data_IF_270487512266
#
_entry.id   IF_270487512266
#
_cell.length_a   1.000
_cell.length_b   1.000
_cell.length_c   1.000
_cell.angle_alpha   90.00
_cell.angle_beta   90.00
_cell.angle_gamma   90.00
#
_symmetry.space_group_name_H-M   'P 1'
#
loop_
_entity.id
_entity.type
_entity.pdbx_description
1 polymer ?
#
# COMPACT_ATOMS: atom_id res chain seq x y z
N UNK A 1 34.69 64.41 -43.41
CA UNK A 1 34.57 63.91 -42.11
C UNK A 1 33.15 63.37 -41.81
N UNK A 2 32.86 62.30 -41.39
CA UNK A 2 31.38 61.74 -40.81
C UNK A 2 30.64 61.47 -41.87
N UNK A 3 30.42 60.47 -42.45
CA UNK A 3 29.29 60.02 -42.78
C UNK A 3 29.52 58.43 -43.03
N UNK A 4 29.33 57.20 -41.87
CA UNK A 4 29.10 56.42 -41.82
C UNK A 4 28.80 55.60 -40.15
N UNK A 5 27.71 55.89 -39.90
CA UNK A 5 27.44 55.09 -38.46
C UNK A 5 25.64 55.09 -38.69
N UNK A 6 24.80 54.67 -39.88
CA UNK A 6 23.06 54.72 -39.39
C UNK A 6 22.93 53.33 -39.81
N UNK A 7 23.68 52.20 -40.83
CA UNK A 7 22.59 51.24 -40.69
C UNK A 7 23.37 49.75 -40.62
N UNK A 8 23.59 49.55 -39.02
CA UNK A 8 23.82 48.61 -38.23
C UNK A 8 23.04 47.90 -36.92
N UNK A 9 21.82 48.65 -37.00
CA UNK A 9 20.44 48.76 -35.77
C UNK A 9 19.43 47.74 -36.20
N UNK A 10 19.12 46.83 -37.40
CA UNK A 10 18.04 46.61 -37.64
C UNK A 10 18.32 45.27 -37.28
N UNK A 11 18.93 44.15 -37.69
CA UNK A 11 19.50 42.83 -37.60
C UNK A 11 19.60 42.16 -36.39
N UNK A 12 19.82 43.15 -35.12
CA UNK A 12 19.92 42.35 -33.59
C UNK A 12 18.49 42.15 -33.34
N UNK A 13 17.65 42.69 -33.33
CA UNK A 13 16.09 42.82 -32.51
C UNK A 13 15.50 41.99 -32.88
N UNK A 14 15.31 41.35 -34.23
CA UNK A 14 14.63 39.75 -34.68
C UNK A 14 15.07 38.34 -34.31
N UNK A 15 16.16 38.17 -33.66
CA UNK A 15 16.74 37.42 -33.10
C UNK A 15 16.80 36.93 -31.53
N UNK A 16 16.75 38.20 -31.08
CA UNK A 16 16.62 37.37 -29.54
C UNK A 16 14.96 37.44 -29.10
N UNK A 17 13.76 37.57 -29.69
CA UNK A 17 12.27 37.23 -29.76
C UNK A 17 11.54 35.99 -29.67
N UNK A 18 12.13 35.28 -30.97
CA UNK A 18 12.76 34.24 -31.80
C UNK A 18 13.29 33.43 -30.27
N UNK A 19 14.38 33.59 -29.97
CA UNK A 19 14.66 32.35 -29.04
C UNK A 19 14.03 32.23 -27.77
N UNK A 20 12.92 33.73 -27.06
CA UNK A 20 12.55 33.65 -25.77
C UNK A 20 11.13 32.97 -25.80
N UNK A 21 10.15 33.19 -26.97
CA UNK A 21 9.15 32.05 -26.96
C UNK A 21 9.31 30.14 -27.38
N UNK A 22 10.60 29.95 -28.11
CA UNK A 22 11.19 28.31 -27.82
C UNK A 22 11.31 28.02 -26.61
N UNK A 23 11.63 28.83 -25.55
CA UNK A 23 12.12 28.57 -24.40
C UNK A 23 10.80 28.31 -23.39
N UNK A 24 9.60 29.42 -23.65
CA UNK A 24 8.84 29.58 -22.84
C UNK A 24 7.61 27.92 -23.83
N UNK A 25 8.15 27.95 -24.63
CA UNK A 25 7.31 26.35 -25.33
C UNK A 25 7.94 24.99 -24.76
N UNK A 26 9.03 24.95 -24.54
CA UNK A 26 9.93 23.74 -24.10
C UNK A 26 9.64 24.00 -22.17
N UNK A 27 9.48 24.77 -21.75
CA UNK A 27 9.30 24.66 -20.47
C UNK A 27 8.02 24.18 -19.99
N UNK A 28 6.88 24.97 -21.04
CA UNK A 28 5.21 23.86 -20.72
C UNK A 28 5.07 22.65 -20.99
N UNK A 29 6.01 21.79 -22.04
CA UNK A 29 5.75 20.86 -22.31
C UNK A 29 6.15 19.86 -21.05
N UNK A 30 7.25 20.32 -20.43
CA UNK A 30 7.71 19.52 -19.44
C UNK A 30 6.81 19.50 -18.01
N UNK A 31 6.09 20.82 -17.60
CA UNK A 31 5.32 20.87 -17.24
C UNK A 31 3.82 20.16 -16.97
N UNK A 32 3.46 20.02 -18.29
CA UNK A 32 2.42 19.17 -18.62
C UNK A 32 2.78 17.48 -18.20
N UNK A 33 3.92 17.16 -18.71
CA UNK A 33 4.47 15.59 -18.60
C UNK A 33 4.24 15.31 -17.08
N UNK A 34 4.67 16.43 -16.06
CA UNK A 34 4.32 16.37 -14.64
C UNK A 34 3.25 16.18 -13.80
N UNK A 35 2.47 16.99 -14.58
CA UNK A 35 0.82 17.20 -14.74
C UNK A 35 0.44 15.55 -14.66
N UNK A 36 0.45 15.75 -16.58
CA UNK A 36 0.46 14.24 -16.55
C UNK A 36 0.41 12.90 -15.69
N UNK A 37 2.08 12.78 -15.27
CA UNK A 37 2.74 12.01 -14.46
C UNK A 37 1.35 11.75 -12.67
N UNK A 38 1.20 13.38 -12.62
CA UNK A 38 0.94 13.55 -11.29
C UNK A 38 -1.22 13.19 -11.51
N UNK A 39 -1.24 12.90 -12.46
CA UNK A 39 -2.76 13.02 -13.22
C UNK A 39 -2.91 11.64 -13.46
N UNK A 40 -1.91 10.52 -13.50
CA UNK A 40 -2.34 9.13 -13.49
C UNK A 40 -2.91 8.72 -12.00
N UNK A 41 -4.35 9.16 -11.89
CA UNK A 41 -5.13 8.50 -11.74
C UNK A 41 -4.86 7.37 -10.48
N UNK A 42 -3.81 7.26 -9.95
CA UNK A 42 -3.81 6.41 -8.86
C UNK A 42 -4.18 7.50 -7.88
N UNK A 43 -5.40 7.67 -7.97
CA UNK A 43 -6.14 8.17 -6.88
C UNK A 43 -6.38 7.05 -6.02
N UNK A 44 -5.67 7.56 -4.34
CA UNK A 44 -5.32 6.25 -3.63
C UNK A 44 -6.17 5.26 -3.31
N UNK A 45 -6.11 4.04 -3.98
CA UNK A 45 -6.88 2.86 -3.83
C UNK A 45 -7.39 3.15 -2.10
N UNK A 46 -8.45 3.21 -1.69
CA UNK A 46 -9.17 3.94 -0.44
C UNK A 46 -9.61 2.24 0.09
N UNK A 47 -8.86 2.29 1.13
CA UNK A 47 -8.63 1.16 1.28
C UNK A 47 -10.44 1.23 2.13
N UNK A 48 -10.94 -0.18 1.73
CA UNK A 48 -12.50 0.27 2.54
C UNK A 48 -12.39 -1.58 2.41
N UNK A 49 -12.80 -1.80 4.04
CA UNK A 49 -13.41 -2.97 4.36
C UNK A 49 -14.40 -3.92 3.54
N UNK A 50 -15.22 -3.49 3.06
CA UNK A 50 -16.01 -3.87 1.68
C UNK A 50 -15.79 -4.23 0.44
N UNK A 51 -14.43 -4.00 0.44
CA UNK A 51 -13.41 -4.25 -0.93
C UNK A 51 -13.72 -5.47 -1.23
N UNK A 52 -13.97 -6.03 -2.20
CA UNK A 52 -14.01 -7.46 -2.31
C UNK A 52 -12.59 -8.38 -2.40
N UNK A 53 -11.84 -7.96 -2.39
CA UNK A 53 -10.50 -8.86 -1.85
C UNK A 53 -9.98 -8.53 -0.69
N UNK A 54 -10.76 -7.45 0.31
CA UNK A 54 -10.94 -7.70 1.83
C UNK A 54 -11.44 -8.89 2.40
N UNK A 55 -13.19 -9.00 2.31
CA UNK A 55 -13.89 -10.39 1.99
C UNK A 55 -13.80 -11.77 1.54
N UNK A 56 -12.45 -11.45 0.53
CA UNK A 56 -11.75 -12.93 0.34
C UNK A 56 -10.57 -13.03 1.42
N UNK A 57 -10.01 -12.03 1.86
CA UNK A 57 -8.77 -12.11 2.88
C UNK A 57 -9.23 -12.61 3.67
N UNK A 58 -10.22 -12.60 4.46
CA UNK A 58 -10.95 -12.77 5.59
C UNK A 58 -11.32 -13.67 5.58
N UNK A 59 -11.86 -14.52 4.11
CA UNK A 59 -12.01 -16.14 4.14
C UNK A 59 -11.38 -17.06 4.34
N UNK A 60 -9.94 -16.49 3.59
CA UNK A 60 -8.71 -17.27 3.98
C UNK A 60 -8.13 -17.17 4.98
N UNK A 61 -8.08 -15.51 5.91
CA UNK A 61 -7.72 -16.01 7.23
C UNK A 61 -8.65 -17.02 8.09
N UNK A 62 -9.98 -17.48 8.02
CA UNK A 62 -10.93 -17.92 8.73
C UNK A 62 -9.90 -19.75 8.25
N UNK A 63 -9.49 -19.99 6.96
CA UNK A 63 -8.64 -21.30 7.22
C UNK A 63 -7.64 -21.27 8.33
N UNK A 64 -6.54 -20.09 8.17
CA UNK A 64 -5.59 -20.23 8.95
C UNK A 64 -6.37 -20.33 10.60
N UNK A 65 -6.82 -19.16 11.00
CA UNK A 65 -7.85 -19.39 12.27
C UNK A 65 -8.39 -20.83 12.51
N UNK A 66 -9.38 -22.01 11.70
CA UNK A 66 -8.87 -23.03 11.92
C UNK A 66 -8.02 -24.18 12.31
N UNK A 67 -7.09 -23.61 11.73
CA UNK A 67 -5.72 -24.39 11.64
C UNK A 67 -4.92 -24.11 13.25
N UNK A 68 -4.69 -22.78 13.64
CA UNK A 68 -4.79 -22.05 14.91
C UNK A 68 -5.46 -23.01 15.94
N UNK A 69 -6.73 -23.28 15.73
CA UNK A 69 -7.77 -23.69 17.13
C UNK A 69 -7.62 -25.11 16.92
N UNK A 70 -7.58 -25.81 15.78
CA UNK A 70 -6.76 -27.49 15.74
C UNK A 70 -5.53 -27.58 16.84
N UNK A 71 -4.63 -26.77 16.34
CA UNK A 71 -3.08 -26.87 16.66
C UNK A 71 -3.71 -26.56 18.50
N UNK A 72 -4.38 -25.62 18.96
CA UNK A 72 -4.50 -25.24 20.62
C UNK A 72 -5.45 -26.17 20.91
N UNK A 73 -6.18 -26.96 20.33
CA UNK A 73 -6.67 -28.13 20.91
C UNK A 73 -5.94 -29.21 21.34
N UNK A 74 -5.02 -29.69 20.08
CA UNK A 74 -3.55 -31.05 20.38
C UNK A 74 -2.55 -30.38 21.90
N UNK A 75 -2.67 -29.48 21.62
CA UNK A 75 -1.35 -28.77 22.36
C UNK A 75 -1.44 -27.98 23.76
N UNK A 76 -2.89 -27.71 23.76
CA UNK A 76 -3.03 -26.56 24.59
C UNK A 76 -2.83 -25.14 24.89
N UNK A 77 -2.38 -24.81 23.44
CA UNK A 77 -1.23 -23.44 23.49
C UNK A 77 -1.54 -23.09 21.52
N UNK A 78 -1.42 -21.99 21.92
CA UNK A 78 -1.23 -20.91 19.90
C UNK A 78 0.33 -21.52 19.45
N UNK A 79 0.84 -21.30 18.42
CA UNK A 79 2.01 -21.48 17.92
C UNK A 79 2.91 -19.78 18.31
N UNK A 80 4.11 -19.88 17.68
CA UNK A 80 5.04 -19.10 18.32
C UNK A 80 5.08 -18.39 16.72
N UNK A 81 4.60 -18.63 15.99
CA UNK A 81 5.18 -18.03 13.95
C UNK A 81 3.35 -18.89 14.24
N UNK A 82 3.01 -18.45 12.38
CA UNK A 82 2.13 -19.04 11.62
C UNK A 82 3.20 -20.53 10.96
N UNK A 83 4.09 -20.43 10.83
CA UNK A 83 5.23 -21.02 9.87
C UNK A 83 4.91 -22.57 10.77
N UNK A 84 4.39 -22.37 11.93
CA UNK A 84 4.74 -24.21 12.90
C UNK A 84 3.08 -24.86 12.54
N UNK A 85 2.14 -24.32 11.23
CA UNK A 85 1.43 -24.95 11.40
C UNK A 85 1.35 -25.72 10.09
N UNK A 86 2.72 -25.27 9.36
CA UNK A 86 3.04 -26.33 8.16
C UNK A 86 4.00 -26.96 8.88
N UNK A 87 3.85 -28.42 8.19
CA UNK A 87 2.97 -29.11 6.89
C UNK A 87 1.84 -29.96 7.78
N UNK A 88 1.63 -29.71 8.88
CA UNK A 88 0.79 -30.69 10.25
C UNK A 88 -1.00 -30.29 9.97
N UNK A 89 -0.53 -28.84 9.93
CA UNK A 89 -1.78 -28.40 10.52
C UNK A 89 -2.62 -27.61 8.42
N UNK A 90 -1.73 -27.14 8.13
CA UNK A 90 -1.83 -26.01 6.60
C UNK A 90 -1.07 -27.26 5.87
N UNK A 91 -1.55 -27.00 4.38
CA UNK A 91 -0.06 -27.28 3.47
C UNK A 91 0.85 -26.43 3.09
N UNK A 92 0.14 -24.73 2.89
CA UNK A 92 0.71 -23.99 2.95
C UNK A 92 0.03 -22.52 3.79
N UNK A 93 0.77 -21.41 4.34
CA UNK A 93 -0.10 -20.61 4.59
C UNK A 93 -0.33 -19.05 3.49
N UNK A 94 -1.58 -19.20 2.74
CA UNK A 94 -2.41 -18.80 1.54
C UNK A 94 -1.86 -16.77 2.13
N UNK A 95 -1.39 -16.68 0.88
CA UNK A 95 -0.94 -14.73 1.27
C UNK A 95 -2.83 -14.43 1.16
N UNK A 96 -2.78 -12.93 1.87
CA UNK A 96 -3.63 -12.75 1.62
C UNK A 96 -3.83 -11.69 0.46
N UNK A 97 -5.09 -11.50 -0.08
CA UNK A 97 -5.34 -10.54 -1.49
C UNK A 97 -5.42 -9.11 -1.20
N UNK A 98 -5.50 -8.86 -0.51
CA UNK A 98 -5.83 -7.15 0.05
C UNK A 98 -4.59 -6.62 1.03
N UNK A 99 -4.19 -5.10 1.05
CA UNK A 99 -3.32 -4.50 1.47
C UNK A 99 -1.72 -4.93 1.03
N UNK A 100 -0.87 -5.67 1.98
CA UNK A 100 0.64 -5.70 1.93
C UNK A 100 0.64 -7.21 1.35
N UNK A 101 -0.22 -7.76 1.19
CA UNK A 101 0.31 -10.03 0.73
C UNK A 101 0.68 -10.22 1.79
N UNK A 102 0.55 -9.95 3.33
CA UNK A 102 1.49 -10.31 4.72
C UNK A 102 0.50 -10.56 5.41
N UNK A 103 0.52 -11.49 6.18
CA UNK A 103 -0.19 -11.48 7.69
C UNK A 103 0.97 -11.03 8.35
N UNK A 104 -0.31 -10.75 9.75
CA UNK A 104 0.69 -10.28 10.93
C UNK A 104 -0.37 -11.01 12.18
N UNK A 105 0.75 -11.51 12.60
CA UNK A 105 0.12 -12.98 13.59
C UNK A 105 1.04 -11.93 14.90
N UNK A 106 0.11 -12.05 15.92
CA UNK A 106 0.42 -12.13 17.72
C UNK A 106 0.06 -13.05 18.28
N UNK A 107 0.86 -13.92 18.91
CA UNK A 107 0.40 -14.35 20.40
C UNK A 107 0.42 -13.79 21.00
N UNK A 108 -0.65 -13.68 21.94
CA UNK A 108 -0.95 -12.99 23.22
C UNK A 108 -0.79 -14.22 24.55
N UNK A 109 -0.12 -13.33 25.46
CA UNK A 109 0.03 -14.30 26.80
C UNK A 109 -0.02 -12.98 27.87
N UNK A 110 -1.60 -13.35 28.61
CA UNK A 110 -1.64 -12.69 29.63
C UNK A 110 -1.77 -13.52 30.86
N UNK A 111 -1.23 -13.07 31.85
CA UNK A 111 -1.06 -13.78 33.49
C UNK A 111 -2.47 -13.88 34.12
N UNK A 112 -2.76 -15.60 33.68
CA UNK A 112 -4.32 -15.78 34.82
C UNK A 112 -4.87 -15.68 33.48
N UNK A 113 -5.02 -15.52 32.59
CA UNK A 113 -6.27 -16.31 31.15
C UNK A 113 -5.68 -17.07 30.04
N UNK A 114 -6.52 -18.25 29.80
CA UNK A 114 -5.85 -18.77 28.75
C UNK A 114 -5.28 -18.02 27.06
N UNK A 115 -3.68 -18.96 26.69
CA UNK A 115 -3.34 -17.85 25.73
C UNK A 115 -4.32 -17.67 24.42
N UNK A 116 -4.25 -16.38 23.79
CA UNK A 116 -4.82 -15.91 23.01
C UNK A 116 -4.18 -15.46 21.94
N UNK A 117 -4.53 -14.75 20.55
CA UNK A 117 -3.52 -14.77 19.28
C UNK A 117 -4.91 -13.47 18.86
N UNK A 118 -3.96 -13.07 17.53
CA UNK A 118 -4.08 -11.74 16.70
C UNK A 118 -3.87 -12.06 15.21
N UNK A 119 -4.76 -12.39 14.76
CA UNK A 119 -4.36 -12.40 13.10
C UNK A 119 -4.78 -11.10 12.42
N UNK A 120 -3.34 -10.18 11.40
CA UNK A 120 -4.42 -8.76 11.05
C UNK A 120 -3.77 -8.85 9.40
N UNK A 121 -4.19 -8.41 8.78
CA UNK A 121 -4.11 -7.97 7.28
C UNK A 121 -4.64 -6.50 6.89
N UNK A 122 -3.78 -5.60 6.33
CA UNK A 122 -4.14 -4.42 5.78
C UNK A 122 -2.99 -3.60 4.90
N UNK A 123 -2.66 -2.72 4.98
CA UNK A 123 -1.72 -1.68 4.40
C UNK A 123 -0.61 -1.54 5.00
N UNK A 124 0.87 -1.15 4.71
CA UNK A 124 1.90 -0.69 5.55
C UNK A 124 1.43 0.27 6.46
N UNK A 125 1.96 -0.03 7.56
CA UNK A 125 2.04 1.60 8.89
C UNK A 125 0.82 2.02 9.37
N UNK A 126 0.02 1.51 8.90
CA UNK A 126 -1.60 2.53 9.21
C UNK A 126 -2.68 1.78 8.62
N UNK A 127 -3.79 2.47 8.88
CA UNK A 127 -5.48 2.33 8.88
C UNK A 127 -6.26 2.75 7.49
N UNK A 128 -6.95 2.10 6.96
CA UNK A 128 -7.79 1.15 8.03
C UNK A 128 -6.97 -0.42 7.94
N UNK A 129 -7.21 -0.82 9.07
CA UNK A 129 -6.70 -2.59 9.44
C UNK A 129 -7.70 -3.17 9.40
N UNK A 130 -7.85 -4.69 9.30
CA UNK A 130 -9.01 -5.62 9.71
C UNK A 130 -8.36 -6.78 10.36
N UNK A 131 -8.79 -7.36 11.53
CA UNK A 131 -7.79 -8.11 12.88
C UNK A 131 -8.79 -9.27 12.78
N UNK A 132 -8.50 -10.22 13.59
CA UNK A 132 -9.00 -10.91 14.25
C UNK A 132 -8.38 -11.53 15.41
N UNK A 133 -9.74 -11.16 17.05
CA UNK A 133 -9.11 -11.37 17.98
C UNK A 133 -9.67 -13.02 18.24
N UNK A 134 -8.90 -13.79 19.01
CA UNK A 134 -9.05 -14.72 19.15
C UNK A 134 -10.04 -14.74 20.67
N UNK A 135 -10.22 -13.78 21.44
CA UNK A 135 -11.22 -13.58 22.63
C UNK A 135 -12.27 -13.18 21.81
N UNK A 136 -12.52 -12.27 20.90
CA UNK A 136 -13.74 -12.09 20.79
C UNK A 136 -14.56 -12.59 19.63
N UNK A 137 -13.64 -13.84 19.13
CA UNK A 137 -13.97 -14.52 17.66
C UNK A 137 -14.35 -13.96 16.67
N UNK A 138 -13.78 -12.21 16.39
CA UNK A 138 -14.60 -12.09 15.57
C UNK A 138 -13.35 -10.77 14.73
N UNK A 139 -14.08 -10.42 13.26
CA UNK A 139 -12.76 -9.80 12.45
C UNK A 139 -13.08 -8.35 13.32
N UNK A 140 -12.81 -7.30 13.64
CA UNK A 140 -12.65 -5.98 13.67
C UNK A 140 -11.98 -4.97 12.51
N UNK A 141 -12.68 -4.02 12.49
CA UNK A 141 -12.19 -3.18 11.87
C UNK A 141 -11.52 -1.65 12.69
N UNK A 142 -10.25 -1.58 12.28
CA UNK A 142 -9.81 -0.32 12.99
C UNK A 142 -9.59 0.40 12.03
N UNK A 143 -10.01 1.58 12.19
CA UNK A 143 -9.98 2.92 11.15
C UNK A 143 -9.52 4.05 11.67
#
# INVERSE_FOLDING_TARGET
MNRVKALQFGTKAKLIIGGFLLAIALCGAGIAAVFLLLADGRCAEFFSVDHPNAIKTQRLGDHIIGALNRYREERNDFPKSLEELVPDYLETIPPPLYGERKWVYHRIETPGEPPQFELTFGPPNLYPCVFYESKHRTWTVDD
#
